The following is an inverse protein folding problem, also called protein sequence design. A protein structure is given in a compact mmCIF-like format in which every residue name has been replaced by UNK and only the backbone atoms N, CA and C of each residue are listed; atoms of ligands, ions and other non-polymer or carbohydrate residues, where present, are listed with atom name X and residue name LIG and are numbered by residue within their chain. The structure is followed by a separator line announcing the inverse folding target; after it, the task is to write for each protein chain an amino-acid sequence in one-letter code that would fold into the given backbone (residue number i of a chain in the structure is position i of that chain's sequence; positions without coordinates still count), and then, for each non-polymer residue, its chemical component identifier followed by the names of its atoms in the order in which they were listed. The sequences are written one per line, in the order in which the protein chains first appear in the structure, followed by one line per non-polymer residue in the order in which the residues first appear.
data_IF_131680667464
#
_entry.id   IF_131680667464
#
_cell.length_a   1.000
_cell.length_b   1.000
_cell.length_c   1.000
_cell.angle_alpha   90.00
_cell.angle_beta   90.00
_cell.angle_gamma   90.00
#
_symmetry.space_group_name_H-M   'P 1'
#
loop_
_entity.id
_entity.type
_entity.pdbx_description
1 polymer ?
#
# COMPACT_ATOMS: atom_id res chain seq x y z
N UNK A 1 23.54 30.13 -11.99
CA UNK A 1 23.06 29.04 -11.17
C UNK A 1 21.24 28.87 -11.81
N UNK A 2 21.26 27.58 -12.40
CA UNK A 2 20.01 27.44 -13.15
C UNK A 2 20.41 25.66 -13.23
N UNK A 3 19.70 24.61 -12.55
CA UNK A 3 20.22 23.24 -12.85
C UNK A 3 18.84 22.96 -11.76
N UNK A 4 17.95 23.01 -11.31
CA UNK A 4 16.46 22.81 -10.81
C UNK A 4 15.76 22.03 -11.35
N UNK A 5 15.64 22.57 -13.23
CA UNK A 5 14.43 22.27 -13.97
C UNK A 5 14.73 21.01 -15.04
N UNK A 6 16.26 20.77 -15.19
CA UNK A 6 16.97 19.68 -15.95
C UNK A 6 16.12 18.38 -15.02
N UNK A 7 16.89 18.28 -13.61
CA UNK A 7 16.71 17.12 -12.82
C UNK A 7 15.35 16.34 -12.57
N UNK A 8 14.26 17.49 -12.60
CA UNK A 8 12.97 17.10 -12.34
C UNK A 8 12.49 16.35 -13.94
N UNK A 9 12.66 17.02 -15.33
CA UNK A 9 12.33 16.28 -16.71
C UNK A 9 13.02 15.00 -16.52
N UNK A 10 14.48 14.80 -15.82
CA UNK A 10 15.04 13.58 -16.58
C UNK A 10 14.55 12.46 -15.27
N UNK A 11 13.94 12.92 -14.24
CA UNK A 11 13.29 11.91 -12.86
C UNK A 11 11.75 11.53 -13.67
N UNK A 12 11.28 12.41 -14.42
CA UNK A 12 9.94 12.24 -14.70
C UNK A 12 9.95 10.93 -15.98
N UNK A 13 11.05 11.45 -16.80
CA UNK A 13 11.32 10.43 -17.84
C UNK A 13 11.34 8.78 -17.76
N UNK A 14 12.40 9.02 -16.55
CA UNK A 14 12.80 7.70 -15.73
C UNK A 14 11.58 6.80 -15.45
N UNK A 15 10.70 7.68 -14.34
CA UNK A 15 9.52 7.19 -14.54
C UNK A 15 8.67 6.39 -15.05
N UNK A 16 8.53 7.17 -16.22
CA UNK A 16 7.57 6.48 -17.78
C UNK A 16 8.00 5.70 -18.07
N UNK A 17 9.36 5.73 -18.72
CA UNK A 17 10.23 4.54 -18.98
C UNK A 17 10.01 3.09 -17.82
N UNK A 18 10.40 3.41 -16.75
CA UNK A 18 10.27 2.04 -15.92
C UNK A 18 8.19 1.22 -15.29
N UNK A 19 7.89 2.60 -15.46
CA UNK A 19 6.36 2.19 -15.53
C UNK A 19 5.89 1.24 -17.12
N UNK A 20 6.57 1.90 -17.70
CA UNK A 20 6.23 0.87 -19.39
C UNK A 20 6.97 -0.57 -19.43
N UNK A 21 8.06 -0.38 -18.68
CA UNK A 21 8.49 -2.04 -18.45
C UNK A 21 7.70 -2.84 -17.37
N UNK A 22 7.37 -2.45 -16.52
CA UNK A 22 7.09 -2.61 -15.41
C UNK A 22 5.27 -3.45 -16.09
N UNK A 23 4.61 -2.69 -16.62
CA UNK A 23 3.02 -3.04 -17.40
C UNK A 23 3.51 -3.57 -18.26
N UNK A 24 4.77 -3.94 -19.28
CA UNK A 24 4.52 -5.18 -19.96
C UNK A 24 4.74 -6.45 -19.65
N UNK A 25 5.84 -6.56 -18.32
CA UNK A 25 6.43 -7.73 -16.97
C UNK A 25 4.72 -8.36 -16.56
N UNK A 26 3.75 -6.74 -15.85
CA UNK A 26 2.76 -7.60 -15.32
C UNK A 26 1.90 -8.09 -15.95
N UNK A 27 1.45 -7.71 -17.44
CA UNK A 27 0.82 -8.51 -18.65
C UNK A 27 1.25 -9.49 -18.59
N UNK A 28 2.38 -9.87 -18.80
CA UNK A 28 2.85 -11.25 -19.08
C UNK A 28 2.65 -12.66 -17.70
N UNK A 29 2.53 -11.47 -16.34
CA UNK A 29 2.83 -12.49 -15.26
C UNK A 29 1.02 -12.81 -15.13
N UNK A 30 0.40 -11.76 -15.16
CA UNK A 30 -1.18 -12.20 -15.14
C UNK A 30 -1.89 -12.71 -15.90
N UNK A 31 -1.16 -13.13 -17.22
CA UNK A 31 -2.12 -13.90 -18.42
C UNK A 31 -2.99 -13.34 -18.92
N UNK A 32 -3.78 -14.66 -19.71
CA UNK A 32 -5.35 -14.65 -20.17
C UNK A 32 -6.17 -14.12 -18.83
N UNK A 33 -6.93 -13.03 -18.67
CA UNK A 33 -7.42 -12.55 -17.46
C UNK A 33 -8.39 -13.57 -17.05
N UNK A 34 -8.38 -13.82 -16.18
CA UNK A 34 -9.69 -14.75 -15.45
C UNK A 34 -10.80 -14.14 -15.13
N UNK A 35 -12.03 -14.25 -16.19
CA UNK A 35 -13.54 -13.59 -15.73
C UNK A 35 -13.89 -14.10 -15.15
N UNK A 36 -14.28 -13.48 -13.20
CA UNK A 36 -14.93 -14.40 -12.39
C UNK A 36 -16.31 -14.47 -12.87
N UNK A 37 -16.97 -14.97 -13.66
CA UNK A 37 -18.23 -15.37 -13.95
C UNK A 37 -19.62 -15.74 -13.29
N UNK A 38 -18.68 -15.39 -11.69
CA UNK A 38 -19.89 -15.64 -10.71
C UNK A 38 -19.69 -14.08 -9.98
N UNK A 39 -20.76 -13.27 -9.76
CA UNK A 39 -21.14 -11.72 -9.33
C UNK A 39 -21.20 -12.23 -7.54
N UNK A 40 -20.81 -13.19 -7.18
CA UNK A 40 -20.40 -13.79 -5.57
C UNK A 40 -19.36 -13.48 -5.45
N UNK A 41 -18.79 -12.50 -5.82
CA UNK A 41 -17.41 -12.02 -4.99
C UNK A 41 -18.27 -11.18 -4.11
N UNK A 42 -19.46 -10.34 -4.83
CA UNK A 42 -20.08 -9.23 -3.84
C UNK A 42 -20.72 -10.18 -3.00
N UNK A 43 -20.40 -11.28 -2.26
CA UNK A 43 -20.45 -12.14 -0.98
C UNK A 43 -18.93 -12.68 -0.52
N UNK A 44 -18.29 -12.27 -0.62
CA UNK A 44 -16.70 -11.70 -0.28
C UNK A 44 -16.24 -12.78 0.67
N UNK A 45 -15.40 -13.96 0.83
CA UNK A 45 -15.16 -14.45 1.51
C UNK A 45 -14.39 -13.47 2.83
N UNK A 46 -14.88 -12.27 2.88
CA UNK A 46 -13.91 -11.04 3.81
C UNK A 46 -15.51 -10.37 4.35
N UNK A 47 -16.69 -10.48 3.51
CA UNK A 47 -17.97 -9.83 4.35
C UNK A 47 -18.29 -9.62 5.84
N UNK A 48 -17.92 -10.81 6.43
CA UNK A 48 -17.94 -11.21 7.88
C UNK A 48 -17.08 -11.47 8.30
N UNK A 49 -16.05 -10.67 8.08
CA UNK A 49 -14.84 -10.27 9.12
C UNK A 49 -14.95 -9.34 10.05
N UNK A 50 -15.93 -8.32 9.78
CA UNK A 50 -15.98 -7.30 10.65
C UNK A 50 -17.93 -6.75 10.65
N UNK A 51 -18.86 -7.52 11.37
CA UNK A 51 -20.46 -6.95 11.10
C UNK A 51 -20.38 -5.24 11.14
N UNK A 52 -21.37 -4.90 10.73
CA UNK A 52 -21.40 -3.58 10.70
C UNK A 52 -21.88 -2.68 11.59
N UNK A 53 -22.09 -3.45 13.11
CA UNK A 53 -22.00 -3.02 14.22
C UNK A 53 -21.15 -2.66 14.81
N UNK A 54 -19.87 -3.46 14.62
CA UNK A 54 -18.63 -3.62 15.07
C UNK A 54 -18.05 -2.36 14.16
N UNK A 55 -17.98 -1.88 12.79
CA UNK A 55 -18.03 -1.00 11.97
C UNK A 55 -17.71 0.48 12.85
N UNK A 56 -19.55 0.38 12.88
CA UNK A 56 -20.36 1.75 13.36
C UNK A 56 -19.73 1.79 14.22
N UNK A 57 -19.35 0.70 15.61
CA UNK A 57 -19.02 1.15 16.94
C UNK A 57 -17.59 1.18 16.58
N UNK A 58 -16.83 0.98 16.04
CA UNK A 58 -15.42 1.66 15.61
C UNK A 58 -15.66 3.04 15.35
N UNK A 59 -16.35 3.17 14.38
CA UNK A 59 -16.32 4.57 13.62
C UNK A 59 -16.47 5.89 14.44
N UNK A 60 -17.70 5.37 15.33
CA UNK A 60 -18.39 6.28 16.23
C UNK A 60 -17.51 6.70 17.29
N UNK A 61 -16.44 6.10 17.71
CA UNK A 61 -15.60 6.19 18.54
C UNK A 61 -13.80 6.68 17.66
N UNK A 62 -13.54 6.42 16.86
CA UNK A 62 -12.41 6.82 15.72
C UNK A 62 -12.46 8.32 16.44
N UNK A 63 -11.32 8.58 16.61
CA UNK A 63 -10.95 10.26 16.59
C UNK A 63 -10.75 10.75 15.03
N UNK A 64 -10.45 9.91 14.22
CA UNK A 64 -9.79 9.88 12.90
C UNK A 64 -11.13 9.65 11.90
N UNK A 65 -12.05 9.80 12.25
CA UNK A 65 -13.23 9.56 11.57
C UNK A 65 -14.76 10.54 12.32
N UNK A 66 -15.21 11.45 10.87
CA UNK A 66 -16.35 12.32 11.29
C UNK A 66 -17.49 11.65 10.76
N UNK A 67 -18.29 11.04 11.47
CA UNK A 67 -19.35 10.52 11.47
C UNK A 67 -20.33 11.10 10.81
N UNK A 68 -20.58 12.42 10.92
CA UNK A 68 -21.56 13.97 10.48
C UNK A 68 -21.00 13.55 9.02
N UNK A 69 -20.52 13.72 8.41
CA UNK A 69 -19.37 13.95 7.04
C UNK A 69 -19.52 12.60 6.60
N UNK A 70 -19.56 11.60 7.11
CA UNK A 70 -19.07 10.58 6.86
C UNK A 70 -17.61 10.06 5.73
N UNK A 71 -17.25 10.26 6.65
CA UNK A 71 -15.37 11.01 5.86
C UNK A 71 -14.40 10.64 6.99
N UNK A 72 -13.12 10.48 6.72
CA UNK A 72 -11.71 10.48 7.34
C UNK A 72 -11.69 11.35 7.91
N UNK A 73 -10.87 12.26 8.26
CA UNK A 73 -10.69 13.74 9.12
C UNK A 73 -9.05 13.58 8.66
N UNK A 74 -9.12 14.63 7.41
CA UNK A 74 -7.90 14.73 6.76
C UNK A 74 -7.01 15.40 8.01
N UNK A 75 -5.81 15.39 8.31
CA UNK A 75 -4.75 15.74 8.83
C UNK A 75 -4.95 17.21 8.91
N UNK A 76 -4.51 18.58 9.77
CA UNK A 76 -4.70 19.80 9.70
C UNK A 76 -3.76 20.34 8.54
N UNK A 77 -2.48 19.73 8.53
CA UNK A 77 -1.27 19.81 7.27
C UNK A 77 -1.23 19.53 6.50
N UNK A 78 -2.66 19.28 5.26
CA UNK A 78 -2.75 18.60 4.11
C UNK A 78 -1.58 19.21 3.05
N UNK A 79 -1.58 20.40 3.17
CA UNK A 79 -0.28 21.14 2.58
C UNK A 79 0.98 20.44 2.37
N UNK A 80 1.29 19.61 3.75
CA UNK A 80 2.31 18.56 3.88
C UNK A 80 2.23 17.13 2.74
N UNK A 81 1.23 17.20 2.69
CA UNK A 81 0.76 15.92 1.62
C UNK A 81 1.23 16.00 0.36
N UNK A 82 1.03 17.44 -0.28
CA UNK A 82 1.85 17.98 -1.20
C UNK A 82 3.19 17.45 -1.71
N UNK A 83 4.11 17.45 0.20
CA UNK A 83 5.50 17.66 -0.20
C UNK A 83 6.23 16.51 0.18
N UNK A 84 5.08 15.28 0.40
CA UNK A 84 5.59 13.91 0.48
C UNK A 84 5.40 13.60 2.38
N UNK A 85 5.09 14.54 2.92
CA UNK A 85 5.36 14.44 4.28
C UNK A 85 3.84 13.53 4.30
N UNK A 86 3.61 12.20 4.45
CA UNK A 86 2.87 10.68 4.69
C UNK A 86 2.33 10.65 5.66
N UNK A 87 2.76 11.32 7.13
CA UNK A 87 2.55 10.66 8.11
C UNK A 87 1.85 10.85 9.14
N UNK A 88 0.70 12.32 8.35
CA UNK A 88 -0.94 12.14 9.48
C UNK A 88 -1.55 11.07 8.38
N UNK A 89 -1.71 10.21 7.61
CA UNK A 89 -2.39 9.19 7.50
C UNK A 89 -2.12 8.44 7.89
N UNK A 90 -0.88 7.76 8.20
CA UNK A 90 -0.54 6.46 8.56
C UNK A 90 -1.09 6.23 10.05
N UNK A 91 -1.09 7.99 10.68
CA UNK A 91 -1.84 7.51 12.30
C UNK A 91 -3.42 6.56 12.27
N UNK A 92 -4.09 6.72 11.26
CA UNK A 92 -5.50 6.07 11.22
C UNK A 92 -5.41 4.69 10.90
N UNK A 93 -4.37 3.97 10.45
CA UNK A 93 -4.37 2.48 10.33
C UNK A 93 -4.56 1.71 11.51
N UNK A 94 -3.51 2.13 12.46
CA UNK A 94 -3.33 1.30 13.73
C UNK A 94 -4.31 1.23 14.60
N UNK A 95 -5.05 2.21 14.60
CA UNK A 95 -6.11 1.71 15.40
C UNK A 95 -7.22 0.78 15.15
N UNK A 96 -7.42 0.76 13.46
CA UNK A 96 -8.03 0.15 12.67
C UNK A 96 -7.55 -1.35 12.72
N UNK A 97 -6.43 -1.26 12.69
CA UNK A 97 -5.28 -2.91 12.94
C UNK A 97 -5.85 -3.42 14.19
N UNK A 98 -5.93 -2.64 15.12
CA UNK A 98 -5.90 -3.18 16.95
C UNK A 98 -7.22 -2.98 17.13
N UNK A 99 -8.37 -2.71 16.23
CA UNK A 99 -9.33 -3.08 16.48
C UNK A 99 -10.29 -4.26 16.24
N UNK A 100 -9.82 -4.43 15.14
CA UNK A 100 -10.00 -5.54 14.30
C UNK A 100 -9.19 -6.68 14.10
N UNK A 101 -8.00 -6.18 14.28
CA UNK A 101 -6.95 -7.76 14.06
C UNK A 101 -6.89 -8.28 16.12
N UNK A 102 -8.03 -8.67 16.98
CA UNK A 102 -7.87 -8.63 18.52
C UNK A 102 -7.91 -10.05 18.65
N UNK A 103 -6.71 -10.65 17.59
CA UNK A 103 -6.89 -12.32 18.40
C UNK A 103 -5.47 -12.20 19.36
N UNK A 104 -6.23 -12.84 20.16
CA UNK A 104 -5.21 -12.50 21.60
C UNK A 104 -3.18 -13.05 21.47
N UNK A 105 -3.68 -14.39 20.52
CA UNK A 105 -2.31 -14.88 19.95
C UNK A 105 -1.44 -14.37 18.70
N UNK A 106 -2.21 -13.35 17.81
CA UNK A 106 -1.87 -12.86 17.46
C UNK A 106 -1.56 -11.27 17.21
N UNK A 107 -1.17 -10.92 18.72
CA UNK A 107 -1.08 -9.29 19.19
C UNK A 107 0.51 -9.08 18.77
N UNK A 108 0.63 -8.29 18.13
CA UNK A 108 2.10 -8.12 17.68
C UNK A 108 2.73 -8.79 16.46
N UNK A 109 1.87 -9.41 15.72
CA UNK A 109 2.22 -9.95 14.27
C UNK A 109 2.03 -9.28 13.17
N UNK A 110 1.07 -7.95 13.12
CA UNK A 110 0.69 -7.12 12.31
C UNK A 110 1.30 -5.78 12.55
N UNK A 111 1.38 -4.96 12.10
CA UNK A 111 2.17 -3.52 12.26
C UNK A 111 2.08 -2.41 10.51
N UNK A 112 1.33 -1.71 11.04
CA UNK A 112 1.53 -0.80 9.81
C UNK A 112 2.87 0.45 9.35
N UNK A 113 3.71 0.00 8.50
CA UNK A 113 4.59 0.78 8.15
C UNK A 113 4.63 1.54 7.06
N UNK A 114 5.43 2.54 7.30
CA UNK A 114 5.60 3.58 5.81
C UNK A 114 6.40 3.41 5.27
N UNK A 115 6.05 3.19 3.72
CA UNK A 115 6.88 2.43 2.45
C UNK A 115 7.00 3.41 1.73
N UNK A 116 6.48 4.88 1.86
CA UNK A 116 6.30 5.74 0.36
C UNK A 116 7.93 5.83 0.21
N UNK A 117 8.78 5.66 0.72
CA UNK A 117 10.49 6.26 0.07
C UNK A 117 11.01 4.89 0.57
N UNK A 118 10.25 4.00 -0.03
CA UNK A 118 10.63 2.05 0.05
C UNK A 118 10.63 1.76 -0.76
N UNK A 119 11.78 1.15 -1.73
CA UNK A 119 11.52 0.38 -3.02
C UNK A 119 11.50 -1.28 -2.60
N UNK A 120 10.56 -1.77 -2.80
CA UNK A 120 9.86 -3.00 -2.21
C UNK A 120 10.21 -3.55 -3.71
N UNK A 121 11.35 -4.66 -3.42
CA UNK A 121 11.54 -5.45 -4.98
C UNK A 121 11.05 -6.87 -4.13
N UNK A 122 9.62 -7.21 -5.35
CA UNK A 122 9.07 -8.83 -5.83
C UNK A 122 10.04 -9.75 -5.46
N UNK A 123 10.80 -10.02 -5.85
CA UNK A 123 12.03 -11.16 -5.85
C UNK A 123 13.62 -10.93 -6.14
N UNK A 124 14.33 -11.45 -5.63
CA UNK A 124 15.90 -11.06 -5.55
C UNK A 124 16.19 -11.51 -6.83
N UNK A 125 15.48 -12.57 -7.89
CA UNK A 125 16.02 -13.01 -9.26
C UNK A 125 15.62 -11.93 -10.10
N UNK A 126 14.03 -11.13 -9.60
CA UNK A 126 13.87 -10.12 -10.75
C UNK A 126 14.74 -8.76 -10.98
N UNK A 127 14.66 -8.25 -12.02
CA UNK A 127 15.34 -7.46 -12.89
C UNK A 127 14.93 -6.07 -11.72
N UNK A 128 16.03 -5.29 -11.30
CA UNK A 128 15.76 -3.97 -9.92
C UNK A 128 14.71 -2.61 -10.46
N UNK A 129 14.52 -3.37 -11.79
CA UNK A 129 13.03 -2.30 -12.46
C UNK A 129 11.63 -2.80 -12.04
N UNK A 130 11.56 -4.22 -11.20
CA UNK A 130 10.71 -4.78 -11.14
C UNK A 130 10.45 -4.64 -9.25
N UNK A 131 9.67 -3.54 -8.96
CA UNK A 131 9.58 -3.22 -7.42
C UNK A 131 8.05 -1.80 -7.50
N UNK A 132 7.85 -2.43 -6.46
CA UNK A 132 6.95 -2.04 -5.60
C UNK A 132 6.89 -0.39 -4.73
N UNK A 133 6.23 0.48 -4.90
CA UNK A 133 6.44 1.57 -3.93
C UNK A 133 4.95 2.11 -3.15
N UNK A 134 4.44 1.17 -2.43
CA UNK A 134 3.05 1.62 -1.63
C UNK A 134 3.34 2.78 -0.84
N UNK A 135 2.31 3.44 -0.23
CA UNK A 135 2.55 4.61 0.55
C UNK A 135 2.74 4.07 1.81
N UNK A 136 1.32 2.79 2.18
CA UNK A 136 2.13 2.05 3.41
C UNK A 136 2.00 0.55 3.20
N UNK A 137 2.14 -0.25 4.24
CA UNK A 137 1.94 -1.37 4.17
C UNK A 137 1.81 -2.10 6.01
N UNK A 138 0.75 -2.76 5.84
CA UNK A 138 0.59 -3.96 6.82
C UNK A 138 1.47 -4.83 6.99
N UNK A 139 2.88 -5.00 7.31
CA UNK A 139 3.89 -5.60 8.04
C UNK A 139 2.82 -7.21 8.41
N UNK A 140 3.51 -7.86 8.31
CA UNK A 140 3.11 -9.61 9.07
C UNK A 140 4.21 -10.07 9.13
N UNK A 141 4.13 -10.79 10.73
CA UNK A 141 5.39 -11.92 10.98
C UNK A 141 4.00 -13.59 11.22
N UNK A 142 4.79 -14.41 10.89
CA UNK A 142 4.51 -15.77 11.43
C UNK A 142 4.71 -16.99 10.54
N UNK A 143 4.27 -18.17 10.51
CA UNK A 143 4.56 -19.38 9.67
C UNK A 143 4.91 -19.04 7.90
N UNK A 144 3.66 -18.02 7.58
CA UNK A 144 3.76 -17.75 6.24
C UNK A 144 4.40 -16.69 5.57
N UNK A 145 4.81 -15.89 6.97
CA UNK A 145 5.47 -14.96 6.11
C UNK A 145 7.40 -14.85 6.32
N UNK A 146 8.22 -14.76 5.38
CA UNK A 146 9.62 -14.75 5.54
C UNK A 146 9.89 -12.68 5.74
N UNK A 147 11.09 -13.00 6.99
CA UNK A 147 11.53 -12.11 6.62
C UNK A 147 12.22 -11.82 6.13
N UNK A 148 12.67 -10.11 5.69
CA UNK A 148 13.71 -9.66 4.39
C UNK A 148 15.02 -9.94 4.85
N UNK A 149 15.81 -10.47 3.99
CA UNK A 149 17.34 -11.26 3.96
C UNK A 149 17.85 -9.81 4.51
N UNK A 150 19.00 -10.42 5.78
CA UNK A 150 19.91 -9.09 5.91
C UNK A 150 21.38 -9.58 5.30
N UNK A 151 22.07 -8.76 4.75
CA UNK A 151 23.18 -8.98 4.48
C UNK A 151 24.35 -8.97 5.38
N UNK A 152 25.12 -10.05 5.70
CA UNK A 152 26.02 -9.50 6.64
C UNK A 152 26.50 -8.21 7.12
N UNK A 153 26.34 -7.41 8.45
CA UNK A 153 26.61 -6.09 8.42
C UNK A 153 25.70 -5.14 8.82
N UNK A 154 25.22 -5.03 7.91
CA UNK A 154 23.84 -4.21 7.79
C UNK A 154 22.66 -4.61 8.66
N UNK A 155 21.99 -3.45 8.98
CA UNK A 155 20.91 -3.73 9.89
C UNK A 155 19.58 -4.33 9.05
N UNK A 156 18.57 -5.21 9.84
CA UNK A 156 17.36 -6.06 8.54
C UNK A 156 16.45 -4.86 8.58
N UNK A 157 16.19 -5.41 7.20
CA UNK A 157 15.09 -4.39 6.44
C UNK A 157 14.29 -4.58 7.26
N UNK A 158 13.25 -3.71 8.16
CA UNK A 158 12.54 -3.93 8.48
C UNK A 158 11.39 -4.42 7.84
N UNK A 159 10.91 -4.40 6.46
CA UNK A 159 9.79 -4.72 5.31
C UNK A 159 10.41 -5.04 4.37
N UNK A 160 9.93 -5.92 3.89
CA UNK A 160 10.16 -6.61 2.45
C UNK A 160 9.04 -7.34 1.61
N UNK A 161 8.54 -7.53 0.53
CA UNK A 161 7.80 -8.09 -0.37
C UNK A 161 7.16 -9.21 0.39
N UNK A 162 8.00 -9.74 0.66
CA UNK A 162 7.97 -11.74 1.58
C UNK A 162 7.27 -11.49 3.04
N UNK A 163 6.91 -9.99 3.54
CA UNK A 163 6.55 -9.83 4.95
C UNK A 163 5.34 -8.90 4.84
N UNK A 164 4.76 -8.55 3.52
CA UNK A 164 3.82 -7.47 3.44
C UNK A 164 2.65 -8.22 3.30
N UNK A 165 1.62 -8.44 4.23
CA UNK A 165 0.24 -9.00 3.97
C UNK A 165 -0.78 -7.90 3.63
N UNK A 166 -0.76 -6.73 3.18
CA UNK A 166 -1.31 -5.77 2.46
C UNK A 166 -0.48 -4.59 2.32
N UNK A 167 -1.08 -3.93 0.81
CA UNK A 167 -0.42 -2.47 0.44
C UNK A 167 -1.66 -1.74 0.37
N UNK A 168 -1.72 -0.11 0.67
CA UNK A 168 -2.27 0.71 1.07
C UNK A 168 -1.70 1.98 0.08
N UNK A 169 -2.70 2.20 -0.74
CA UNK A 169 -2.30 3.53 -1.61
C UNK A 169 -2.65 4.60 -1.33
N UNK A 170 -2.14 5.71 -1.10
CA UNK A 170 -2.86 6.87 -0.47
C UNK A 170 -2.61 8.10 -1.68
N UNK A 171 -3.55 8.74 -2.43
CA UNK A 171 -3.40 9.60 -3.25
C UNK A 171 -3.89 10.84 -3.50
N UNK A 172 -3.16 11.82 -3.02
CA UNK A 172 -4.34 13.10 -3.32
C UNK A 172 -4.99 14.06 -4.05
N UNK A 173 -5.68 14.03 -4.28
CA UNK A 173 -7.29 14.46 -5.35
C UNK A 173 -6.66 15.49 -6.14
N UNK A 174 -5.94 15.28 -7.30
CA UNK A 174 -5.32 16.56 -8.36
C UNK A 174 -4.22 15.63 -9.30
N UNK A 175 -4.13 14.30 -9.22
CA UNK A 175 -3.07 13.44 -9.83
C UNK A 175 -4.10 12.38 -9.99
N UNK A 176 -5.09 12.68 -10.70
CA UNK A 176 -6.20 11.64 -11.11
C UNK A 176 -5.17 11.14 -12.78
N UNK A 177 -4.46 9.39 -12.58
CA UNK A 177 -4.27 8.65 -13.39
C UNK A 177 -5.12 8.14 -14.11
N UNK A 178 -5.18 7.86 -15.54
CA UNK A 178 -6.38 7.15 -16.32
C UNK A 178 -6.66 5.76 -15.83
N UNK A 179 -7.99 5.31 -15.18
CA UNK A 179 -8.05 3.98 -14.51
C UNK A 179 -7.24 3.18 -15.39
N UNK A 180 -6.64 2.77 -16.18
CA UNK A 180 -5.52 1.56 -16.87
C UNK A 180 -4.33 2.06 -15.64
N UNK A 181 -3.81 2.99 -15.81
CA UNK A 181 -2.52 3.54 -15.28
C UNK A 181 -2.75 2.94 -13.51
N UNK A 182 -4.05 3.95 -12.66
CA UNK A 182 -4.65 3.07 -11.51
C UNK A 182 -4.00 1.77 -11.70
N UNK A 183 -4.75 1.05 -12.31
CA UNK A 183 -5.29 -0.71 -11.91
C UNK A 183 -3.57 -1.42 -12.55
N UNK A 184 -2.67 -1.00 -13.36
CA UNK A 184 -1.28 -0.99 -13.68
C UNK A 184 -0.53 -0.98 -12.22
N UNK A 185 -0.32 0.29 -11.58
CA UNK A 185 0.11 0.06 -10.43
C UNK A 185 -0.20 -0.59 -8.48
N UNK A 186 -1.93 -0.47 -8.55
CA UNK A 186 -2.35 -1.79 -8.23
C UNK A 186 -2.08 -3.34 -8.26
N UNK A 187 -1.75 -3.65 -9.57
CA UNK A 187 -1.63 -4.82 -9.78
C UNK A 187 0.06 -5.04 -9.38
N UNK A 188 0.54 -4.16 -9.62
CA UNK A 188 2.34 -4.44 -9.39
C UNK A 188 2.04 -4.98 -8.11
N UNK A 189 1.33 -5.02 -6.90
CA UNK A 189 0.69 -6.01 -5.96
C UNK A 189 0.39 -6.97 -5.68
N UNK A 190 -0.15 -7.66 -6.68
CA UNK A 190 -0.49 -8.96 -6.92
C UNK A 190 -0.13 -10.38 -7.49
N UNK A 191 1.27 -10.01 -7.23
CA UNK A 191 2.48 -11.12 -7.45
C UNK A 191 2.96 -12.21 -6.23
#
# INVERSE_FOLDING_TARGET
MRTRSSTKQAEAALVDETLTEQRYLIVQELGAGLELEDTSFSGSPHHDLASDSAIDGFLKKSPFYNVMQRRWKLPWNYTKLLYGDFIPHSATFPPILRHFWRNKSAQGTRRVVDTHNTNLQHSKADSPSLNSRPSLVIRAEGPSFQLPDTEPGQKPAQVGFSNVAACIELQAEGNDFPASEQLVRAAIYAK
#
